data_IF_198347440320
#
_entry.id   IF_198347440320
#
_cell.length_a   1.000
_cell.length_b   1.000
_cell.length_c   1.000
_cell.angle_alpha   90.00
_cell.angle_beta   90.00
_cell.angle_gamma   90.00
#
_symmetry.space_group_name_H-M   'P 1'
#
loop_
_entity.id
_entity.type
_entity.pdbx_description
1 polymer ?
#
# COMPACT_ATOMS: atom_id res chain seq x y z
N UNK A 1 14.46 15.66 -9.27
CA UNK A 1 12.83 15.10 -9.38
C UNK A 1 12.43 15.41 -8.22
N UNK A 2 11.59 16.31 -7.83
CA UNK A 2 10.71 16.32 -6.20
C UNK A 2 10.16 14.69 -6.04
N UNK A 3 10.19 13.77 -5.46
CA UNK A 3 10.06 12.44 -5.42
C UNK A 3 8.49 12.77 -4.11
N UNK A 4 7.31 11.87 -4.99
CA UNK A 4 6.32 12.23 -3.99
C UNK A 4 6.31 11.01 -3.21
N UNK A 5 5.98 11.17 -1.83
CA UNK A 5 6.13 10.42 -0.67
C UNK A 5 4.96 9.92 -0.46
N UNK A 6 4.71 8.85 -0.41
CA UNK A 6 3.10 7.98 -0.32
C UNK A 6 3.37 7.35 0.65
N UNK A 7 2.06 7.81 2.07
CA UNK A 7 2.00 7.07 3.36
C UNK A 7 1.26 5.64 3.20
N UNK A 8 1.78 4.62 3.35
CA UNK A 8 1.45 3.51 3.47
C UNK A 8 -0.04 3.32 4.39
N UNK A 9 -0.85 2.56 4.17
CA UNK A 9 -1.54 2.05 5.31
C UNK A 9 -2.58 3.56 5.47
N UNK A 10 -2.80 4.33 4.52
CA UNK A 10 -3.35 6.20 5.35
C UNK A 10 -4.54 6.17 4.36
N UNK A 11 -4.91 5.40 3.08
CA UNK A 11 -6.12 5.18 2.66
C UNK A 11 -6.99 4.78 3.34
N UNK A 12 -8.30 4.54 2.67
CA UNK A 12 -9.59 4.07 3.18
C UNK A 12 -9.08 2.15 3.24
N UNK A 13 -9.83 1.60 3.94
CA UNK A 13 -10.18 0.50 4.24
C UNK A 13 -10.32 -0.08 3.02
N UNK A 14 -9.78 -1.65 3.11
CA UNK A 14 -9.40 -2.52 2.04
C UNK A 14 -11.39 -3.04 1.62
N UNK A 15 -11.49 -3.64 2.93
CA UNK A 15 -12.99 -4.36 2.66
C UNK A 15 -14.01 -2.92 2.58
N UNK A 16 -13.99 -2.07 2.88
CA UNK A 16 -15.06 -0.76 2.22
C UNK A 16 -14.75 -0.53 0.75
N UNK A 17 -13.22 -0.93 -0.05
CA UNK A 17 -13.14 -0.53 -1.64
C UNK A 17 -13.75 -1.72 -2.24
N UNK A 18 -13.66 -3.13 -1.60
CA UNK A 18 -13.79 -4.50 -2.40
C UNK A 18 -15.33 -4.17 -2.34
N UNK A 19 -15.93 -3.58 -1.46
CA UNK A 19 -17.39 -3.64 -1.32
C UNK A 19 -17.90 -2.82 -1.92
N UNK A 20 -17.58 -1.69 -2.43
CA UNK A 20 -17.77 -0.76 -3.67
C UNK A 20 -17.33 -0.97 -4.50
N UNK A 21 -15.89 -1.69 -5.13
CA UNK A 21 -16.47 -2.45 -6.63
C UNK A 21 -17.39 -3.40 -7.04
N UNK A 22 -17.50 -3.93 -6.11
CA UNK A 22 -18.34 -5.20 -6.07
C UNK A 22 -19.94 -4.53 -6.42
N UNK A 23 -20.32 -3.58 -5.38
CA UNK A 23 -21.45 -2.57 -5.87
C UNK A 23 -21.60 -2.20 -7.41
N UNK A 24 -20.88 -1.52 -7.59
CA UNK A 24 -20.40 -0.84 -8.62
C UNK A 24 -20.48 -1.96 -10.16
N UNK A 25 -20.18 -3.24 -9.91
CA UNK A 25 -20.02 -4.53 -10.79
C UNK A 25 -21.80 -4.80 -10.64
N UNK A 26 -22.12 -4.86 -9.68
CA UNK A 26 -23.32 -5.53 -9.80
C UNK A 26 -24.61 -4.33 -10.49
N UNK A 27 -24.28 -3.27 -10.40
CA UNK A 27 -24.86 -2.32 -10.76
C UNK A 27 -24.27 -1.81 -12.47
N UNK A 28 -23.29 -2.34 -12.75
CA UNK A 28 -23.12 -1.99 -14.61
C UNK A 28 -23.70 -3.57 -14.97
N UNK A 29 -24.40 -4.60 -14.08
CA UNK A 29 -24.76 -5.63 -14.45
C UNK A 29 -25.83 -5.33 -15.16
N UNK A 30 -26.81 -4.71 -14.23
CA UNK A 30 -28.29 -4.29 -14.21
C UNK A 30 -28.72 -3.65 -15.17
N UNK A 31 -27.71 -2.50 -15.45
CA UNK A 31 -27.85 -1.15 -16.36
C UNK A 31 -27.47 -1.77 -18.17
N UNK A 32 -26.92 -2.73 -17.84
CA UNK A 32 -26.70 -3.53 -19.14
C UNK A 32 -28.31 -3.88 -20.41
N UNK A 33 -28.12 -3.09 -21.48
CA UNK A 33 -28.60 -3.34 -22.35
C UNK A 33 -29.23 -4.59 -23.37
N UNK A 34 -30.50 -4.70 -23.54
CA UNK A 34 -30.81 -5.78 -23.83
C UNK A 34 -30.32 -6.35 -25.24
N UNK A 35 -29.81 -4.96 -26.20
CA UNK A 35 -29.03 -5.33 -27.57
C UNK A 35 -27.64 -5.85 -27.54
N UNK A 36 -27.11 -5.48 -26.66
CA UNK A 36 -25.54 -5.54 -26.33
C UNK A 36 -25.37 -6.93 -25.36
N UNK A 37 -26.51 -6.99 -24.52
CA UNK A 37 -26.45 -8.56 -23.69
C UNK A 37 -27.19 -9.72 -24.92
N UNK A 38 -27.60 -9.55 -25.84
CA UNK A 38 -27.78 -10.61 -27.15
C UNK A 38 -26.65 -10.47 -28.16
N UNK A 39 -26.28 -9.57 -28.53
CA UNK A 39 -25.16 -9.57 -29.78
C UNK A 39 -23.91 -9.50 -28.97
N UNK A 40 -23.71 -9.88 -27.71
CA UNK A 40 -22.44 -9.82 -26.99
C UNK A 40 -21.85 -11.62 -26.51
N UNK A 41 -20.80 -12.08 -27.04
CA UNK A 41 -20.55 -13.62 -26.40
C UNK A 41 -20.33 -13.73 -24.93
N UNK A 42 -20.50 -14.99 -24.52
CA UNK A 42 -20.55 -15.38 -23.18
C UNK A 42 -18.64 -15.10 -22.85
N UNK A 43 -17.99 -15.28 -23.44
CA UNK A 43 -16.64 -14.86 -23.59
C UNK A 43 -15.90 -13.90 -23.50
N UNK A 44 -16.66 -12.93 -24.17
CA UNK A 44 -16.68 -11.34 -24.53
C UNK A 44 -16.80 -10.49 -23.08
N UNK A 45 -18.14 -11.32 -22.37
CA UNK A 45 -18.49 -11.00 -21.00
C UNK A 45 -17.13 -11.64 -19.84
N UNK A 46 -16.76 -12.69 -19.88
CA UNK A 46 -15.68 -13.17 -19.11
C UNK A 46 -14.93 -12.59 -18.74
N UNK A 47 -14.06 -12.22 -20.39
CA UNK A 47 -12.98 -11.03 -20.50
C UNK A 47 -12.78 -9.74 -19.90
N UNK A 48 -14.49 -9.24 -20.67
CA UNK A 48 -14.96 -7.57 -19.69
C UNK A 48 -14.87 -8.00 -18.33
N UNK A 49 -15.32 -8.80 -17.38
CA UNK A 49 -15.03 -8.92 -15.75
C UNK A 49 -13.68 -9.01 -15.39
N UNK A 50 -13.18 -10.42 -16.28
CA UNK A 50 -12.43 -10.40 -15.63
C UNK A 50 -11.01 -9.22 -15.59
N UNK A 51 -10.93 -8.59 -16.95
CA UNK A 51 -10.08 -7.34 -16.51
C UNK A 51 -10.67 -6.14 -15.55
N UNK A 52 -11.89 -6.05 -15.53
CA UNK A 52 -12.16 -4.53 -14.91
C UNK A 52 -12.22 -5.24 -13.41
N UNK A 53 -12.99 -6.45 -12.62
CA UNK A 53 -13.18 -6.98 -11.86
C UNK A 53 -11.72 -7.79 -10.67
N UNK A 54 -10.51 -7.89 -11.82
CA UNK A 54 -9.58 -8.45 -10.95
C UNK A 54 -8.86 -7.46 -10.33
N UNK A 55 -7.97 -7.49 -9.09
CA UNK A 55 -7.15 -6.81 -8.33
C UNK A 55 -5.61 -7.98 -8.83
N UNK A 56 -4.76 -7.08 -9.08
CA UNK A 56 -3.34 -8.05 -8.78
C UNK A 56 -2.84 -7.91 -7.74
N UNK A 57 -2.88 -8.87 -6.89
CA UNK A 57 -2.61 -9.27 -5.83
C UNK A 57 -0.78 -8.92 -5.62
N UNK A 58 -0.76 -8.22 -4.59
CA UNK A 58 0.40 -7.56 -4.11
C UNK A 58 1.58 -8.88 -3.85
N UNK A 59 2.55 -9.03 -4.57
CA UNK A 59 3.43 -10.39 -4.61
C UNK A 59 4.87 -9.18 -4.18
N UNK A 60 5.95 -10.15 -3.15
CA UNK A 60 7.28 -9.55 -2.78
C UNK A 60 8.14 -10.33 -3.38
N UNK A 61 8.82 -9.86 -4.07
CA UNK A 61 10.57 -10.45 -4.97
C UNK A 61 11.29 -10.42 -4.05
N UNK A 62 10.92 -11.72 -3.25
CA UNK A 62 12.01 -11.86 -2.26
C UNK A 62 13.42 -11.94 -2.07
N UNK A 63 13.70 -11.82 -3.69
CA UNK A 63 15.04 -12.23 -3.93
C UNK A 63 15.72 -10.63 -4.37
N UNK A 64 14.79 -9.16 -4.54
CA UNK A 64 15.36 -8.16 -4.35
C UNK A 64 14.89 -7.12 -3.31
N UNK A 65 15.26 -8.00 -2.21
CA UNK A 65 14.92 -7.25 -0.99
C UNK A 65 16.27 -6.43 -1.03
N UNK A 66 16.57 -5.31 -0.72
CA UNK A 66 18.13 -5.15 -0.07
C UNK A 66 17.78 -3.89 1.24
N UNK A 67 18.26 -4.19 2.41
CA UNK A 67 18.65 -3.39 3.18
C UNK A 67 19.86 -2.21 3.18
N UNK A 68 19.81 -0.74 3.43
CA UNK A 68 20.62 -0.23 3.68
C UNK A 68 20.47 0.33 5.24
N UNK A 69 21.95 0.53 5.79
CA UNK A 69 22.15 1.25 6.87
C UNK A 69 23.51 2.12 7.45
N UNK A 70 22.52 3.45 7.83
CA UNK A 70 23.15 4.33 8.09
C UNK A 70 22.82 4.69 9.67
N UNK A 71 24.19 5.39 10.34
CA UNK A 71 24.34 6.13 11.46
C UNK A 71 23.51 7.16 11.41
N UNK A 72 22.23 7.84 12.30
CA UNK A 72 21.74 9.38 12.14
C UNK A 72 21.62 9.91 13.48
N UNK A 73 21.90 11.23 13.47
CA UNK A 73 21.47 12.18 14.65
C UNK A 73 20.31 11.91 14.63
N UNK A 74 19.69 11.93 15.61
CA UNK A 74 18.26 12.26 15.90
C UNK A 74 17.92 12.90 17.38
N UNK A 75 17.05 14.56 17.06
CA UNK A 75 16.68 15.09 18.37
C UNK A 75 15.11 14.29 19.21
N UNK A 76 15.86 13.98 20.38
CA UNK A 76 14.89 13.15 21.56
C UNK A 76 14.80 14.08 22.49
N UNK A 77 13.46 14.31 22.43
CA UNK A 77 13.07 14.93 24.15
C UNK A 77 13.55 14.35 25.69
N UNK A 78 14.93 14.96 25.72
CA UNK A 78 15.23 14.08 27.43
C UNK A 78 14.70 15.16 28.06
N UNK A 79 14.14 14.09 29.05
CA UNK A 79 12.81 14.98 30.20
C UNK A 79 13.70 15.83 31.19
N UNK A 80 14.89 15.69 31.49
CA UNK A 80 15.73 16.93 32.02
C UNK A 80 16.74 17.84 31.61
N UNK A 81 16.97 17.40 30.05
CA UNK A 81 17.88 18.10 29.56
C UNK A 81 17.35 18.82 28.31
N UNK A 82 16.04 18.33 27.70
CA UNK A 82 15.44 19.63 26.51
C UNK A 82 15.81 18.51 25.70
N UNK A 83 15.73 19.27 24.20
CA UNK A 83 15.90 17.95 23.18
C UNK A 83 17.88 18.03 23.17
N UNK A 84 18.19 17.09 22.95
CA UNK A 84 19.29 16.04 22.73
C UNK A 84 19.28 15.39 21.63
N UNK A 85 20.88 15.42 20.81
CA UNK A 85 21.30 14.72 19.58
C UNK A 85 21.10 13.09 20.61
N UNK A 86 20.64 12.09 20.04
CA UNK A 86 20.88 10.80 20.27
C UNK A 86 21.62 10.25 18.89
N UNK A 87 22.67 9.37 18.56
CA UNK A 87 23.13 8.69 17.82
C UNK A 87 21.94 7.51 17.83
N UNK A 88 21.63 7.41 16.28
CA UNK A 88 20.92 5.84 16.28
C UNK A 88 21.17 5.06 14.87
N UNK A 89 21.20 3.81 14.67
CA UNK A 89 20.81 3.56 13.55
C UNK A 89 19.89 3.69 12.68
N UNK A 90 20.01 4.14 11.78
CA UNK A 90 18.90 4.20 10.58
C UNK A 90 18.28 3.06 9.81
N UNK A 91 17.66 2.20 9.42
CA UNK A 91 17.21 1.07 8.44
C UNK A 91 16.63 1.86 7.32
N UNK A 92 17.24 1.72 5.69
CA UNK A 92 16.31 1.90 5.14
C UNK A 92 15.89 0.61 4.16
N UNK A 93 14.60 0.03 4.15
CA UNK A 93 14.79 -1.32 3.57
C UNK A 93 13.93 -0.59 1.86
N UNK A 94 14.58 -1.46 0.89
CA UNK A 94 13.54 -1.76 -0.47
C UNK A 94 13.50 -3.40 -0.39
N UNK A 95 12.18 -3.01 -0.97
CA UNK A 95 10.71 -3.78 -1.19
C UNK A 95 10.32 -3.95 -2.46
N UNK A 96 11.13 -4.67 -3.46
CA UNK A 96 10.42 -4.84 -4.51
C UNK A 96 9.12 -5.84 -4.14
N UNK A 97 8.28 -5.32 -5.40
CA UNK A 97 6.78 -6.25 -5.34
C UNK A 97 6.09 -5.80 -7.09
N UNK A 98 5.50 -6.80 -7.24
CA UNK A 98 4.57 -7.04 -8.07
C UNK A 98 3.27 -6.75 -7.81
N UNK A 99 2.28 -6.33 -8.91
CA UNK A 99 0.53 -5.78 -8.74
C UNK A 99 0.36 -4.46 -8.60
N UNK A 100 -0.85 -4.59 -7.98
CA UNK A 100 -1.13 -3.15 -7.62
C UNK A 100 -1.01 -2.13 -6.94
N UNK A 101 -0.10 -1.23 -6.84
CA UNK A 101 0.63 -0.23 -5.56
C UNK A 101 -0.11 0.40 -4.80
N UNK A 102 -1.76 0.66 -5.60
CA UNK A 102 -2.62 1.38 -4.56
C UNK A 102 -3.08 0.28 -3.55
N UNK A 103 -3.34 -0.83 -3.44
CA UNK A 103 -3.27 -2.28 -2.54
C UNK A 103 -2.54 -1.67 -1.06
N UNK A 104 -1.17 -0.99 -1.32
CA UNK A 104 -0.56 -0.38 -0.07
C UNK A 104 -1.17 0.58 0.80
N UNK A 105 -1.75 1.50 0.02
CA UNK A 105 -2.34 2.60 0.36
C UNK A 105 -3.51 2.17 1.48
N UNK A 106 -4.02 1.05 1.18
CA UNK A 106 -5.52 0.76 1.68
C UNK A 106 -5.21 0.23 3.16
N UNK A 107 -6.00 0.38 4.31
CA UNK A 107 -5.77 -0.42 5.80
C UNK A 107 -6.54 -1.66 5.45
N UNK A 108 -5.58 -2.74 6.04
CA UNK A 108 -6.73 -3.88 6.57
C UNK A 108 -7.71 -3.55 7.37
N UNK A 109 -8.85 -4.33 6.81
CA UNK A 109 -10.02 -4.61 7.62
C UNK A 109 -9.49 -4.71 9.50
N UNK A 110 -9.12 -4.05 9.78
CA UNK A 110 -8.93 -4.34 11.47
C UNK A 110 -10.15 -4.04 12.08
N UNK A 111 -10.32 -4.95 13.18
CA UNK A 111 -11.46 -4.80 14.02
C UNK A 111 -10.91 -3.85 15.11
N UNK A 112 -11.34 -3.04 15.50
CA UNK A 112 -11.08 -1.77 16.17
C UNK A 112 -10.14 -2.04 17.49
N UNK A 113 -8.82 -1.95 17.64
CA UNK A 113 -8.00 -2.47 19.27
C UNK A 113 -6.07 -2.45 18.71
N UNK A 114 -5.88 -1.86 17.59
CA UNK A 114 -4.19 -2.18 17.09
C UNK A 114 -4.27 -0.99 16.05
N UNK A 115 -3.40 -0.44 16.22
CA UNK A 115 -2.83 0.46 15.06
C UNK A 115 -2.77 1.95 15.06
N UNK A 116 -2.02 2.79 15.86
CA UNK A 116 -1.59 4.22 16.05
C UNK A 116 0.10 3.97 15.83
N UNK A 117 0.63 3.41 14.11
CA UNK A 117 2.09 3.68 13.82
C UNK A 117 1.60 3.72 12.26
N UNK A 118 1.54 5.18 11.45
CA UNK A 118 1.59 5.24 10.44
C UNK A 118 3.24 5.10 9.80
N UNK A 119 3.22 3.91 8.52
CA UNK A 119 4.41 3.30 7.88
C UNK A 119 4.91 4.49 7.43
N UNK A 120 5.70 4.98 6.30
CA UNK A 120 5.72 5.62 5.00
C UNK A 120 7.05 4.86 4.34
N UNK A 121 6.55 5.32 3.25
CA UNK A 121 6.87 4.52 2.20
C UNK A 121 7.81 5.38 0.30
N UNK A 122 8.72 5.30 -0.26
CA UNK A 122 8.76 6.29 -1.26
C UNK A 122 8.87 4.79 -2.49
N UNK A 123 8.30 5.78 -3.43
CA UNK A 123 8.18 4.16 -4.61
C UNK A 123 8.60 4.80 -5.86
N UNK A 124 9.48 3.96 -6.34
CA UNK A 124 10.21 4.37 -7.53
C UNK A 124 9.82 2.97 -8.60
N UNK A 125 9.34 2.67 -9.43
CA UNK A 125 9.35 2.33 -11.01
C UNK A 125 9.33 0.43 -10.79
N UNK A 126 8.17 0.27 -9.54
CA UNK A 126 7.56 -1.10 -8.96
C UNK A 126 8.77 -1.61 -7.60
N UNK A 127 9.17 -0.31 -7.26
CA UNK A 127 10.06 -0.74 -6.24
C UNK A 127 9.40 0.04 -4.98
N UNK A 128 9.06 0.02 -3.44
CA UNK A 128 9.13 0.23 -2.33
C UNK A 128 10.45 0.10 -1.33
N UNK A 129 10.05 1.53 -1.04
CA UNK A 129 11.52 2.02 0.32
C UNK A 129 10.88 2.33 1.50
N UNK A 130 10.42 0.98 2.09
CA UNK A 130 9.78 1.38 3.56
C UNK A 130 10.77 2.57 4.57
N UNK A 131 10.52 3.60 4.96
CA UNK A 131 10.94 4.59 5.92
C UNK A 131 10.70 4.41 7.12
N UNK A 132 11.51 3.91 7.96
CA UNK A 132 11.42 4.02 9.86
C UNK A 132 11.02 2.88 10.28
N UNK A 133 12.26 2.04 11.31
CA UNK A 133 11.95 1.98 12.50
C UNK A 133 13.32 2.48 13.28
N UNK A 134 13.46 3.02 14.55
CA UNK A 134 13.93 3.62 15.23
C UNK A 134 14.63 2.08 16.86
N UNK A 135 15.73 1.70 16.74
CA UNK A 135 16.15 0.94 17.75
C UNK A 135 17.00 1.76 18.53
N UNK A 136 16.51 2.27 19.65
CA UNK A 136 17.40 2.75 20.84
C UNK A 136 17.99 1.70 21.60
N UNK A 137 19.45 1.86 21.35
CA UNK A 137 20.19 1.17 22.59
C UNK A 137 20.74 2.17 23.62
N UNK A 138 20.46 1.73 25.05
CA UNK A 138 20.59 2.44 26.12
C UNK A 138 22.29 2.23 26.18
#
# INVERSE_FOLDING_TARGET
MTEEKIALFSGRQLGTVIREKLQSTLQDIDNIDANTLLNTSLEDWYDYYERNCKFEILELLKNEISIDREEALLPVMNFFSGYTQAKVTKFSYFITFKGEQELFRYQPSVSIGELNNALFAEIYDVKLTPVLAFLTYD
#
